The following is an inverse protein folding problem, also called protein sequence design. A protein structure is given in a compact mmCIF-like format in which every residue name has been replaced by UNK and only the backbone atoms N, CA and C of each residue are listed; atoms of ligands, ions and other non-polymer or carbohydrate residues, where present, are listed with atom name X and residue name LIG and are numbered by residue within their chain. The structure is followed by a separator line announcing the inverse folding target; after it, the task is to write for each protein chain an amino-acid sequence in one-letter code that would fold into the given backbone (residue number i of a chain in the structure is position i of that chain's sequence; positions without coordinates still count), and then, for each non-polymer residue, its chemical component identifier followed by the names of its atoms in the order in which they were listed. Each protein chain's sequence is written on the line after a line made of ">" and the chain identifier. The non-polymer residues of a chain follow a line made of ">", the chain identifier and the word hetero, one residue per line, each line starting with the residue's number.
data_IF_988635892622
#
_entry.id   IF_988635892622
#
_cell.length_a   1.000
_cell.length_b   1.000
_cell.length_c   1.000
_cell.angle_alpha   90.00
_cell.angle_beta   90.00
_cell.angle_gamma   90.00
#
_symmetry.space_group_name_H-M   'P 1'
#
loop_
_entity.id
_entity.type
_entity.pdbx_description
1 polymer ?
#
# COMPACT_ATOMS: atom_id res chain seq x y z
N UNK A 1 15.16 -13.28 -37.10
CA UNK A 1 13.92 -13.01 -35.80
C UNK A 1 13.85 -14.13 -35.00
N UNK A 2 14.70 -14.22 -33.72
CA UNK A 2 14.62 -15.99 -33.29
C UNK A 2 15.22 -14.98 -31.89
N UNK A 3 16.10 -14.09 -31.86
CA UNK A 3 16.40 -13.45 -30.25
C UNK A 3 15.56 -12.54 -29.39
N UNK A 4 14.26 -12.38 -30.14
CA UNK A 4 13.10 -11.28 -29.39
C UNK A 4 11.97 -12.59 -28.84
N UNK A 5 11.81 -13.85 -29.71
CA UNK A 5 11.01 -14.71 -28.82
C UNK A 5 11.51 -15.36 -27.87
N UNK A 6 12.87 -15.58 -27.93
CA UNK A 6 13.80 -15.96 -26.93
C UNK A 6 13.68 -14.93 -25.34
N UNK A 7 13.87 -13.81 -25.97
CA UNK A 7 13.57 -12.63 -24.74
C UNK A 7 12.11 -12.79 -24.20
N UNK A 8 11.26 -13.05 -25.47
CA UNK A 8 9.63 -13.30 -24.75
C UNK A 8 9.18 -14.12 -23.74
N UNK A 9 9.76 -15.20 -24.07
CA UNK A 9 9.40 -16.80 -23.01
C UNK A 9 10.12 -16.06 -21.83
N UNK A 10 11.42 -16.02 -21.56
CA UNK A 10 11.40 -15.49 -19.93
C UNK A 10 10.91 -14.42 -19.13
N UNK A 11 10.08 -13.43 -19.57
CA UNK A 11 8.78 -12.72 -18.53
C UNK A 11 7.54 -13.60 -18.91
N UNK A 12 7.11 -14.07 -20.10
CA UNK A 12 5.98 -15.39 -20.03
C UNK A 12 5.86 -15.77 -19.06
N UNK A 13 7.34 -17.15 -18.76
CA UNK A 13 7.31 -18.13 -17.60
C UNK A 13 6.92 -17.71 -16.65
N UNK A 14 8.13 -16.30 -16.01
CA UNK A 14 8.18 -15.59 -14.79
C UNK A 14 6.42 -15.64 -14.33
N UNK A 15 5.95 -14.57 -15.10
CA UNK A 15 4.48 -14.59 -14.90
C UNK A 15 3.91 -15.45 -14.07
N UNK A 16 3.70 -16.24 -15.18
CA UNK A 16 2.94 -17.83 -14.76
C UNK A 16 3.71 -18.70 -13.49
N UNK A 17 4.66 -18.34 -13.28
CA UNK A 17 5.38 -19.08 -11.79
C UNK A 17 4.84 -17.84 -10.76
N UNK A 18 5.23 -16.18 -10.80
CA UNK A 18 4.20 -15.67 -10.18
C UNK A 18 2.97 -15.73 -9.41
N UNK A 19 1.92 -16.07 -10.81
CA UNK A 19 0.87 -17.04 -10.35
C UNK A 19 0.50 -17.91 -9.73
N UNK A 20 1.39 -19.08 -10.37
CA UNK A 20 1.08 -20.00 -9.35
C UNK A 20 2.11 -19.85 -7.46
N UNK A 21 2.80 -18.76 -7.74
CA UNK A 21 3.28 -18.40 -6.46
C UNK A 21 2.22 -17.95 -5.26
N UNK A 22 1.73 -17.27 -5.43
CA UNK A 22 0.33 -16.61 -5.22
C UNK A 22 -0.95 -17.58 -4.65
N UNK A 23 -0.88 -18.30 -5.72
CA UNK A 23 -1.87 -18.95 -5.40
C UNK A 23 -1.68 -20.23 -4.35
N UNK A 24 -0.52 -20.20 -4.15
CA UNK A 24 0.19 -20.85 -2.95
C UNK A 24 0.31 -20.13 -1.27
N UNK A 25 0.52 -19.31 -1.43
CA UNK A 25 0.21 -18.13 -0.37
C UNK A 25 -1.26 -18.47 0.46
N UNK A 26 -0.93 -18.52 1.73
CA UNK A 26 -2.18 -18.86 2.91
C UNK A 26 -2.78 -16.82 2.58
N UNK A 27 -4.14 -17.23 2.23
CA UNK A 27 -4.93 -15.67 2.11
C UNK A 27 -5.42 -15.43 3.38
N UNK A 28 -5.56 -14.14 3.64
CA UNK A 28 -5.73 -13.93 4.67
C UNK A 28 -7.22 -14.33 5.48
N UNK A 29 -7.56 -14.67 6.72
CA UNK A 29 -8.78 -15.10 6.70
C UNK A 29 -9.31 -13.59 6.81
N UNK A 30 -11.23 -13.92 6.82
CA UNK A 30 -11.82 -12.35 7.38
C UNK A 30 -11.71 -12.09 9.24
N UNK A 31 -11.55 -12.88 9.91
CA UNK A 31 -11.26 -12.27 10.82
C UNK A 31 -9.84 -11.59 11.02
N UNK A 32 -8.64 -12.22 10.28
CA UNK A 32 -7.06 -11.31 10.28
C UNK A 32 -7.78 -10.09 9.78
N UNK A 33 -8.24 -10.12 8.15
CA UNK A 33 -8.40 -8.80 7.68
C UNK A 33 -8.78 -7.71 8.62
N UNK A 34 -10.14 -8.08 9.34
CA UNK A 34 -10.90 -7.39 10.34
C UNK A 34 -9.81 -6.46 11.40
N UNK A 35 -9.18 -7.61 11.81
CA UNK A 35 -7.86 -7.29 12.82
C UNK A 35 -6.85 -6.12 12.30
N UNK A 36 -6.49 -6.42 10.95
CA UNK A 36 -5.27 -5.95 10.23
C UNK A 36 -6.59 -4.37 10.45
N UNK A 37 -7.27 -4.24 9.58
CA UNK A 37 -7.94 -2.90 9.19
C UNK A 37 -8.19 -2.19 10.54
N UNK A 38 -8.66 -2.78 11.14
CA UNK A 38 -8.85 -1.99 12.58
C UNK A 38 -7.55 -1.37 13.15
N UNK A 39 -6.79 -2.43 12.91
CA UNK A 39 -5.53 -1.70 13.77
C UNK A 39 -4.93 -0.15 12.96
N UNK A 40 -4.90 -0.65 11.53
CA UNK A 40 -4.50 0.38 10.32
C UNK A 40 -5.58 1.49 10.65
N UNK A 41 -7.07 1.37 10.56
CA UNK A 41 -7.99 2.06 10.64
C UNK A 41 -7.76 3.68 12.07
N UNK A 42 -7.31 2.75 12.91
CA UNK A 42 -6.76 3.76 14.42
C UNK A 42 -5.42 4.64 13.88
N UNK A 43 -4.52 3.68 13.19
CA UNK A 43 -3.19 4.34 13.12
C UNK A 43 -3.89 5.53 12.10
N UNK A 44 -4.51 5.49 11.07
CA UNK A 44 -4.62 6.56 10.18
C UNK A 44 -5.68 7.62 10.58
N UNK A 45 -6.62 7.10 11.33
CA UNK A 45 -7.22 8.42 12.26
C UNK A 45 -6.52 9.16 13.31
N UNK A 46 -5.59 8.62 14.16
CA UNK A 46 -4.73 8.94 14.75
C UNK A 46 -3.97 9.95 13.86
N UNK A 47 -3.65 9.72 12.86
CA UNK A 47 -2.45 10.55 11.68
C UNK A 47 -3.10 11.84 11.51
N UNK A 48 -4.31 11.53 11.00
CA UNK A 48 -4.98 12.37 10.32
C UNK A 48 -5.19 13.84 11.09
N UNK A 49 -6.09 13.19 12.53
CA UNK A 49 -6.00 14.37 13.51
C UNK A 49 -4.91 15.07 13.68
N UNK A 50 -3.55 14.60 14.11
CA UNK A 50 -2.54 15.11 14.65
C UNK A 50 -2.13 15.88 13.87
N UNK A 51 -2.09 15.65 12.02
CA UNK A 51 -1.50 16.64 10.82
C UNK A 51 -2.60 17.72 10.72
N UNK A 52 -3.90 17.32 11.08
CA UNK A 52 -5.24 18.72 11.00
C UNK A 52 -4.79 19.55 12.03
N UNK A 53 -4.80 19.23 13.25
CA UNK A 53 -4.55 20.18 14.49
C UNK A 53 -2.88 21.12 14.20
N UNK A 54 -2.20 20.37 13.95
CA UNK A 54 -0.99 20.72 13.83
C UNK A 54 -0.80 22.13 12.36
N UNK A 55 -1.85 21.50 11.27
CA UNK A 55 -1.86 22.85 10.17
C UNK A 55 -2.92 23.95 10.61
N UNK A 56 -3.75 23.29 11.49
CA UNK A 56 -5.02 24.43 12.34
C UNK A 56 -3.73 25.79 12.54
N UNK A 57 -3.06 25.21 13.74
CA UNK A 57 -2.58 26.14 14.45
C UNK A 57 -1.50 26.60 13.54
N UNK A 58 -0.54 26.19 12.47
CA UNK A 58 0.09 26.81 11.73
C UNK A 58 -0.61 28.08 10.71
N UNK A 59 -1.59 28.06 10.05
CA UNK A 59 -2.28 28.94 9.30
C UNK A 59 -2.33 30.52 10.28
N UNK A 60 -3.13 30.41 11.76
CA UNK A 60 -2.96 31.69 12.07
C UNK A 60 -1.70 32.07 12.62
N UNK A 61 -0.82 31.17 13.16
CA UNK A 61 0.80 31.68 13.04
C UNK A 61 1.64 32.36 11.63
N UNK A 62 1.21 31.77 10.65
CA UNK A 62 2.05 32.62 9.52
C UNK A 62 1.28 33.94 9.39
N UNK A 63 -0.25 34.16 9.18
CA UNK A 63 -1.18 35.49 8.80
C UNK A 63 -0.59 35.83 10.38
N UNK A 64 -0.02 35.84 11.41
CA UNK A 64 0.57 37.12 12.18
C UNK A 64 2.01 37.55 12.73
N UNK A 65 2.93 36.27 11.31
CA UNK A 65 4.29 36.79 11.31
C UNK A 65 4.44 37.29 9.99
N UNK A 66 3.42 37.11 9.23
CA UNK A 66 4.09 37.71 7.65
C UNK A 66 2.79 38.75 7.75
#
# INVERSE_FOLDING_TARGET
>A
MENFVELLDGPQQFVKESIQFVSRCTKPDRKEFVKVTQAVGVGFILMGFIGFFVKLIHIPINNIIV
#
